data_IF_182025051334
#
_entry.id   IF_182025051334
#
_cell.length_a   1.000
_cell.length_b   1.000
_cell.length_c   1.000
_cell.angle_alpha   90.00
_cell.angle_beta   90.00
_cell.angle_gamma   90.00
#
_symmetry.space_group_name_H-M   'P 1'
#
loop_
_entity.id
_entity.type
_entity.pdbx_description
1 polymer ?
#
# COMPACT_ATOMS: atom_id res chain seq x y z
N UNK A 1 -7.71 -9.80 -28.36
CA UNK A 1 -6.51 -9.59 -28.37
C UNK A 1 -6.50 -10.61 -27.35
N UNK A 2 -5.02 -11.57 -27.49
CA UNK A 2 -4.60 -12.23 -26.00
C UNK A 2 -4.24 -11.71 -24.98
N UNK A 3 -4.99 -12.43 -23.38
CA UNK A 3 -4.25 -11.03 -22.33
C UNK A 3 -2.91 -10.76 -22.64
N UNK A 4 -2.36 -9.38 -22.65
CA UNK A 4 -1.65 -8.67 -22.07
C UNK A 4 -0.79 -9.63 -21.26
N UNK A 5 0.10 -10.97 -21.40
CA UNK A 5 1.09 -11.30 -20.76
C UNK A 5 2.01 -10.25 -19.86
N UNK A 6 1.87 -10.51 -18.51
CA UNK A 6 2.56 -9.76 -17.28
C UNK A 6 3.98 -9.44 -18.09
N UNK A 7 5.07 -8.53 -18.33
CA UNK A 7 6.18 -8.30 -18.50
C UNK A 7 7.21 -8.83 -17.36
N UNK A 8 7.62 -10.22 -17.12
CA UNK A 8 8.14 -10.94 -16.65
C UNK A 8 9.12 -10.06 -16.01
N UNK A 9 9.87 -9.33 -16.41
CA UNK A 9 11.21 -8.07 -15.75
C UNK A 9 10.51 -6.79 -15.24
N UNK A 10 9.16 -6.83 -15.82
CA UNK A 10 8.69 -5.48 -14.90
C UNK A 10 8.10 -6.37 -13.35
N UNK A 11 7.64 -7.35 -13.36
CA UNK A 11 7.01 -7.93 -12.21
C UNK A 11 8.07 -8.39 -10.95
N UNK A 12 9.61 -8.63 -11.78
CA UNK A 12 10.55 -8.78 -10.80
C UNK A 12 11.07 -7.87 -9.81
N UNK A 13 10.57 -6.92 -11.30
CA UNK A 13 11.59 -5.22 -10.78
C UNK A 13 10.49 -4.65 -9.89
N UNK A 14 9.63 -5.08 -9.68
CA UNK A 14 8.21 -4.89 -8.23
C UNK A 14 8.53 -5.66 -7.50
N UNK A 15 8.85 -7.25 -7.62
CA UNK A 15 8.77 -8.05 -6.39
C UNK A 15 10.69 -7.44 -5.17
N UNK A 16 11.24 -6.96 -6.41
CA UNK A 16 12.67 -6.62 -5.78
C UNK A 16 12.42 -5.43 -4.92
N UNK A 17 11.28 -4.53 -5.77
CA UNK A 17 10.98 -3.22 -4.59
C UNK A 17 10.44 -3.46 -3.40
N UNK A 18 9.12 -4.06 -3.51
CA UNK A 18 8.42 -5.10 -2.35
C UNK A 18 9.40 -6.15 -1.31
N UNK A 19 10.13 -6.38 -2.28
CA UNK A 19 11.33 -7.09 -0.80
C UNK A 19 11.63 -5.80 -0.23
N UNK A 20 12.79 -4.91 -0.79
CA UNK A 20 13.65 -4.02 -0.50
C UNK A 20 13.06 -2.68 0.57
N UNK A 21 11.68 -2.46 0.39
CA UNK A 21 11.13 -1.85 1.40
C UNK A 21 11.14 -1.94 2.81
N UNK A 22 10.69 -2.94 3.29
CA UNK A 22 10.49 -3.17 4.90
C UNK A 22 12.16 -3.38 5.26
N UNK A 23 13.00 -3.97 4.74
CA UNK A 23 14.84 -3.58 5.05
C UNK A 23 15.15 -2.56 5.69
N UNK A 24 14.32 -1.42 5.51
CA UNK A 24 14.90 -0.24 5.67
C UNK A 24 14.39 -0.03 7.30
N UNK A 25 13.93 -0.80 7.56
CA UNK A 25 12.95 -0.18 8.91
C UNK A 25 12.52 -1.97 9.87
N UNK A 26 13.09 -3.07 9.29
CA UNK A 26 12.78 -3.69 9.69
C UNK A 26 13.60 -5.05 9.37
N UNK A 27 14.08 -5.69 10.70
CA UNK A 27 15.51 -7.18 10.22
C UNK A 27 14.32 -8.04 9.78
N UNK A 28 15.56 -8.97 9.23
CA UNK A 28 14.94 -10.32 8.07
C UNK A 28 15.31 -11.73 8.86
N UNK A 29 14.08 -12.22 9.05
CA UNK A 29 14.72 -14.06 9.08
C UNK A 29 14.42 -14.56 8.31
N UNK A 30 15.04 -15.16 7.59
CA UNK A 30 14.56 -16.98 6.47
C UNK A 30 14.18 -18.07 7.17
N UNK A 31 13.13 -18.21 7.15
CA UNK A 31 12.24 -19.17 7.12
C UNK A 31 11.69 -20.11 6.37
N UNK A 32 12.69 -21.80 5.26
CA UNK A 32 12.06 -22.18 5.01
C UNK A 32 12.46 -21.36 3.53
N UNK A 33 11.29 -20.96 2.39
CA UNK A 33 11.72 -20.44 0.88
C UNK A 33 11.10 -18.91 1.26
N UNK A 34 10.88 -18.43 2.39
CA UNK A 34 10.69 -16.96 2.84
C UNK A 34 11.59 -16.29 3.64
N UNK A 35 11.10 -15.22 3.61
CA UNK A 35 11.72 -14.18 3.89
C UNK A 35 10.72 -13.09 5.00
N UNK A 36 10.74 -13.13 6.21
CA UNK A 36 10.10 -12.81 7.21
C UNK A 36 10.91 -11.27 7.61
N UNK A 37 9.95 -10.18 7.93
CA UNK A 37 10.55 -9.06 8.15
C UNK A 37 9.84 -8.79 9.60
N UNK A 38 10.90 -8.66 10.39
CA UNK A 38 10.25 -8.28 11.78
C UNK A 38 10.43 -6.80 12.02
N UNK A 39 9.12 -6.02 12.08
CA UNK A 39 9.21 -5.03 12.61
C UNK A 39 8.75 -4.72 14.52
N UNK A 40 10.11 -4.46 15.11
CA UNK A 40 10.15 -4.38 16.88
C UNK A 40 9.48 -3.12 17.03
N UNK A 41 9.59 -1.81 15.85
CA UNK A 41 9.28 -0.61 16.34
C UNK A 41 7.83 -0.23 16.31
N UNK A 42 7.63 1.35 16.23
CA UNK A 42 6.08 1.58 15.88
C UNK A 42 5.75 1.88 14.07
N UNK A 43 4.74 1.78 14.01
CA UNK A 43 4.60 1.55 12.18
C UNK A 43 4.43 0.24 11.89
N UNK A 44 3.98 -0.13 10.57
CA UNK A 44 3.44 -0.91 10.05
C UNK A 44 3.93 -2.41 10.52
N UNK A 45 3.37 -3.60 10.36
CA UNK A 45 4.07 -4.60 10.41
C UNK A 45 4.02 -5.56 9.08
N UNK A 46 4.83 -5.52 8.63
CA UNK A 46 5.05 -6.55 7.40
C UNK A 46 4.91 -7.80 7.34
N UNK A 47 4.41 -8.13 5.71
CA UNK A 47 4.18 -9.45 5.64
C UNK A 47 5.62 -10.40 5.49
N UNK A 48 5.36 -12.11 5.30
CA UNK A 48 6.12 -12.65 5.04
C UNK A 48 6.35 -13.34 3.27
N UNK A 49 7.17 -12.86 3.06
CA UNK A 49 7.55 -13.09 1.51
C UNK A 49 7.96 -14.00 0.71
N UNK A 50 8.06 -14.77 -0.36
CA UNK A 50 8.73 -15.32 -0.68
C UNK A 50 10.16 -15.26 -1.04
N UNK A 51 10.84 -15.80 -0.55
CA UNK A 51 12.45 -15.25 -1.35
C UNK A 51 12.87 -15.52 -2.71
N UNK A 52 13.67 -14.22 -2.99
CA UNK A 52 13.71 -14.16 -4.25
C UNK A 52 14.22 -15.48 -5.06
N UNK A 53 13.53 -15.97 -6.31
CA UNK A 53 14.34 -16.92 -6.96
C UNK A 53 13.29 -18.10 -6.61
N UNK A 54 12.61 -18.38 -5.24
CA UNK A 54 12.07 -19.63 -4.87
C UNK A 54 11.00 -19.93 -5.59
N UNK A 55 10.54 -20.92 -6.01
CA UNK A 55 9.41 -21.31 -7.14
C UNK A 55 8.95 -22.60 -6.13
N UNK A 56 9.05 -23.22 -5.18
CA UNK A 56 8.36 -24.40 -4.32
C UNK A 56 8.31 -24.16 -3.26
N UNK A 57 6.58 -24.14 -2.65
CA UNK A 57 6.24 -23.88 -1.37
C UNK A 57 5.29 -24.83 -0.95
N UNK A 58 5.27 -25.19 0.07
CA UNK A 58 4.26 -26.12 0.80
C UNK A 58 4.12 -26.05 1.98
N UNK A 59 2.36 -26.29 2.55
CA UNK A 59 1.60 -25.74 3.69
C UNK A 59 2.39 -25.78 4.79
N UNK A 60 3.90 -26.84 5.01
CA UNK A 60 4.83 -26.75 6.05
C UNK A 60 5.36 -25.70 6.14
N UNK A 61 5.82 -25.17 4.76
CA UNK A 61 6.74 -24.03 5.10
C UNK A 61 6.15 -22.77 5.24
N UNK A 62 4.64 -23.22 5.15
CA UNK A 62 3.62 -21.52 5.24
C UNK A 62 3.50 -21.94 7.20
N UNK A 63 3.01 -23.00 7.54
CA UNK A 63 3.22 -23.43 9.13
C UNK A 63 4.27 -23.02 9.70
N UNK A 64 5.63 -23.28 9.61
CA UNK A 64 7.14 -22.80 9.53
C UNK A 64 6.62 -21.18 10.06
N UNK A 65 6.37 -20.35 8.84
CA UNK A 65 6.94 -19.04 9.27
C UNK A 65 5.50 -18.81 10.18
N UNK A 66 4.30 -19.34 10.05
CA UNK A 66 2.79 -18.99 11.22
C UNK A 66 3.57 -19.32 12.41
N UNK A 67 4.24 -19.85 12.88
CA UNK A 67 4.72 -20.55 14.42
C UNK A 67 5.65 -19.53 14.93
N UNK A 68 6.54 -18.87 13.87
CA UNK A 68 7.51 -18.16 13.85
C UNK A 68 7.28 -16.93 14.29
N UNK A 69 5.82 -16.58 13.29
CA UNK A 69 5.43 -14.95 13.51
C UNK A 69 4.23 -15.14 14.87
N UNK A 70 3.88 -15.79 15.43
CA UNK A 70 3.21 -16.22 16.74
C UNK A 70 4.61 -16.13 17.99
N UNK A 71 5.55 -16.62 17.51
CA UNK A 71 6.75 -16.93 18.76
C UNK A 71 7.31 -15.03 18.30
N UNK A 72 7.51 -14.71 17.78
CA UNK A 72 7.53 -12.74 17.37
C UNK A 72 6.42 -12.04 18.11
N UNK A 73 5.34 -12.16 18.07
CA UNK A 73 4.01 -11.40 18.23
C UNK A 73 3.91 -10.68 17.13
N UNK A 74 4.34 -10.71 16.04
CA UNK A 74 3.79 -10.48 14.66
C UNK A 74 2.76 -10.75 14.31
N UNK A 75 2.01 -10.52 13.14
CA UNK A 75 0.39 -10.96 12.22
C UNK A 75 1.47 -12.05 11.63
N UNK A 76 0.07 -13.13 11.44
CA UNK A 76 0.37 -13.81 10.52
C UNK A 76 -0.28 -13.96 9.26
N UNK A 77 0.92 -13.33 8.36
CA UNK A 77 0.19 -12.62 7.03
C UNK A 77 1.16 -12.98 6.32
N UNK A 78 1.20 -13.03 4.51
CA UNK A 78 2.25 -13.13 3.94
C UNK A 78 1.35 -12.08 2.95
N UNK A 79 2.29 -12.11 1.85
CA UNK A 79 2.18 -11.10 0.42
C UNK A 79 3.09 -12.17 -0.38
N UNK A 80 2.53 -11.92 -1.76
CA UNK A 80 3.55 -12.47 -3.05
C UNK A 80 2.96 -11.26 -4.38
N UNK A 81 3.87 -11.78 -5.46
CA UNK A 81 3.19 -11.24 -6.81
C UNK A 81 2.77 -13.14 -7.05
N UNK A 82 1.67 -13.28 -7.19
CA UNK A 82 1.30 -14.36 -7.47
C UNK A 82 1.42 -14.68 -8.81
N UNK A 83 1.63 -14.43 -10.06
CA UNK A 83 2.46 -14.41 -11.37
C UNK A 83 3.45 -14.85 -11.36
N UNK A 84 4.28 -14.86 -10.13
CA UNK A 84 5.77 -15.24 -9.89
C UNK A 84 5.59 -16.25 -9.47
N UNK A 85 4.88 -16.35 -8.23
CA UNK A 85 4.94 -17.65 -7.28
C UNK A 85 3.23 -18.08 -6.92
N UNK A 86 3.41 -18.79 -7.95
CA UNK A 86 1.61 -19.42 -8.07
C UNK A 86 1.47 -20.28 -7.00
N UNK A 87 2.73 -21.06 -6.79
CA UNK A 87 2.37 -22.09 -5.40
C UNK A 87 2.13 -21.75 -4.02
N UNK A 88 2.74 -20.16 -4.14
CA UNK A 88 2.00 -19.77 -2.52
C UNK A 88 0.55 -19.59 -2.02
N UNK A 89 -0.56 -19.86 -3.48
CA UNK A 89 -1.92 -19.59 -2.75
C UNK A 89 -1.89 -21.30 -2.30
N UNK A 90 -1.97 -21.70 -2.98
CA UNK A 90 -2.14 -23.91 -2.97
C UNK A 90 -1.48 -23.63 -1.16
N UNK A 91 -0.12 -23.50 -1.40
CA UNK A 91 0.76 -23.52 0.08
C UNK A 91 -0.10 -23.01 1.02
N UNK A 92 -0.47 -21.33 1.30
CA UNK A 92 -1.24 -20.91 2.25
C UNK A 92 -3.07 -21.46 2.53
N UNK A 93 -2.97 -22.11 1.73
CA UNK A 93 -5.02 -22.70 1.31
C UNK A 93 -4.65 -23.54 2.03
N UNK A 94 -3.80 -24.48 1.60
CA UNK A 94 -3.33 -26.05 2.53
C UNK A 94 -3.14 -25.64 4.05
N UNK A 95 -2.61 -24.46 4.82
CA UNK A 95 -2.55 -24.61 6.04
C UNK A 95 -3.72 -24.00 6.28
N UNK A 96 -4.92 -23.43 5.98
CA UNK A 96 -6.02 -22.88 6.69
C UNK A 96 -5.87 -21.60 6.67
N UNK A 97 -5.34 -21.18 6.03
CA UNK A 97 -5.09 -19.31 5.39
C UNK A 97 -6.68 -18.64 4.71
N UNK A 98 -7.06 -17.71 4.90
CA UNK A 98 -7.43 -16.95 4.29
C UNK A 98 -6.85 -16.42 2.58
N UNK A 99 -6.93 -16.72 1.43
CA UNK A 99 -6.19 -15.90 0.28
C UNK A 99 -7.22 -15.03 -0.18
N UNK A 100 -6.36 -13.78 -0.76
CA UNK A 100 -7.23 -12.73 -1.30
C UNK A 100 -6.09 -12.53 -2.48
N UNK A 101 -6.59 -12.35 -3.92
CA UNK A 101 -6.03 -12.08 -5.33
C UNK A 101 -6.38 -11.12 -5.41
N UNK A 102 -5.47 -10.09 -5.81
CA UNK A 102 -6.10 -8.42 -5.99
C UNK A 102 -4.87 -7.89 -7.21
N UNK A 103 -5.52 -7.02 -7.99
CA UNK A 103 -4.72 -6.54 -9.27
C UNK A 103 -3.66 -5.98 -9.02
N UNK A 104 -2.57 -6.19 -9.51
CA UNK A 104 -1.36 -5.34 -9.70
C UNK A 104 -1.47 -4.77 -10.48
N UNK A 105 -1.08 -3.32 -10.38
CA UNK A 105 -1.45 -2.21 -11.24
C UNK A 105 -0.04 -1.26 -11.72
N UNK A 106 0.15 -0.85 -13.17
CA UNK A 106 1.50 -0.03 -13.47
C UNK A 106 0.95 1.38 -14.64
N UNK A 107 1.85 2.05 -13.70
CA UNK A 107 1.70 3.22 -14.84
C UNK A 107 3.16 3.74 -15.62
N UNK A 108 2.98 3.25 -16.99
CA UNK A 108 3.89 4.24 -17.86
C UNK A 108 3.76 5.55 -17.77
N UNK A 109 5.00 6.13 -17.48
CA UNK A 109 4.55 8.13 -17.81
C UNK A 109 3.77 8.38 -19.37
N UNK A 110 4.26 7.79 -20.14
CA UNK A 110 3.45 7.74 -21.46
C UNK A 110 1.95 7.64 -21.79
N UNK A 111 1.60 6.89 -20.67
CA UNK A 111 -0.19 6.79 -20.37
C UNK A 111 -0.96 7.52 -19.35
N UNK A 112 -0.08 8.24 -18.40
CA UNK A 112 0.07 9.32 -17.32
C UNK A 112 -1.04 10.08 -18.07
N UNK A 113 -2.32 9.85 -17.62
CA UNK A 113 -3.76 11.00 -17.44
C UNK A 113 -4.33 11.79 -16.13
N UNK A 114 -3.71 12.58 -16.37
CA UNK A 114 -3.51 13.27 -14.84
C UNK A 114 -5.57 14.19 -14.23
N UNK A 115 -5.91 13.39 -13.43
CA UNK A 115 -7.26 13.88 -12.83
C UNK A 115 -6.87 15.29 -12.14
N UNK A 116 -7.58 15.99 -12.65
CA UNK A 116 -7.72 17.78 -11.67
C UNK A 116 -8.35 17.36 -10.20
N UNK A 117 -7.41 18.73 -9.22
CA UNK A 117 -8.56 18.41 -8.15
C UNK A 117 -10.24 18.95 -8.74
N UNK A 118 -11.25 18.33 -7.70
CA UNK A 118 -12.77 18.92 -7.69
C UNK A 118 -12.35 20.32 -7.19
N UNK A 119 -14.05 20.79 -7.48
CA UNK A 119 -14.35 21.97 -7.12
C UNK A 119 -13.99 22.29 -5.43
N UNK A 120 -12.94 23.20 -5.14
CA UNK A 120 -12.95 23.44 -4.01
C UNK A 120 -11.83 22.89 -3.02
N UNK A 121 -11.39 21.64 -3.55
CA UNK A 121 -10.69 20.68 -3.03
C UNK A 121 -8.74 21.30 -3.64
N UNK A 122 -7.74 21.76 -2.62
CA UNK A 122 -6.49 21.99 -2.39
C UNK A 122 -5.94 20.84 -2.56
N UNK A 123 -4.53 20.34 -3.09
CA UNK A 123 -3.96 18.95 -3.16
C UNK A 123 -2.67 19.49 -3.47
N UNK A 124 -1.70 19.13 -2.26
CA UNK A 124 -0.33 19.07 -2.24
C UNK A 124 0.32 17.97 -1.32
N UNK A 125 1.89 18.30 -1.41
CA UNK A 125 2.91 17.37 -0.95
C UNK A 125 2.45 17.76 0.61
N UNK A 126 2.56 17.05 1.79
CA UNK A 126 3.35 17.29 3.08
C UNK A 126 4.47 17.61 3.34
N UNK A 127 4.54 18.63 4.10
CA UNK A 127 5.94 18.90 5.03
C UNK A 127 5.90 18.20 6.37
N UNK A 128 7.23 17.98 6.67
CA UNK A 128 7.43 17.50 7.93
C UNK A 128 6.70 19.14 8.85
N UNK A 129 6.78 20.08 8.58
CA UNK A 129 5.39 20.86 9.57
C UNK A 129 4.12 20.73 9.74
N UNK A 130 3.36 20.11 8.61
CA UNK A 130 1.81 19.92 8.44
C UNK A 130 1.41 19.25 10.22
N UNK A 131 0.61 19.32 10.36
CA UNK A 131 0.01 18.41 11.34
C UNK A 131 -0.14 17.26 10.81
N UNK A 132 0.76 16.09 11.00
CA UNK A 132 0.80 15.03 10.63
C UNK A 132 -0.02 14.27 11.19
N UNK A 133 -0.52 14.61 12.49
CA UNK A 133 -1.81 13.46 13.89
C UNK A 133 -2.80 13.69 12.42
N UNK A 134 -3.68 15.20 12.03
CA UNK A 134 -4.85 15.28 11.63
C UNK A 134 -4.29 14.01 9.88
N UNK A 135 -3.20 14.16 9.03
CA UNK A 135 -3.00 13.40 8.03
C UNK A 135 -2.84 11.97 8.51
N UNK A 136 -2.22 11.74 9.49
CA UNK A 136 -2.36 9.70 10.15
C UNK A 136 -4.24 9.72 10.23
N UNK A 137 -4.96 10.93 10.87
CA UNK A 137 -6.23 10.69 11.27
C UNK A 137 -7.20 10.02 10.38
N UNK A 138 -6.91 10.96 9.14
CA UNK A 138 -7.20 10.71 8.00
C UNK A 138 -6.91 9.28 6.94
N UNK A 139 -6.30 8.78 7.07
CA UNK A 139 -5.44 7.66 6.70
C UNK A 139 -6.29 6.47 7.92
N UNK A 140 -6.24 6.61 9.10
CA UNK A 140 -7.43 5.46 9.33
C UNK A 140 -8.59 5.62 9.55
N UNK A 141 -8.90 6.42 9.35
CA UNK A 141 -11.11 6.34 9.28
C UNK A 141 -10.99 6.52 7.78
N UNK A 142 -10.18 6.21 6.56
CA UNK A 142 -10.68 5.73 5.57
C UNK A 142 -10.39 4.26 5.45
N UNK A 143 -9.58 4.01 6.04
CA UNK A 143 -9.12 2.09 6.16
C UNK A 143 -10.25 1.35 7.16
N UNK A 144 -9.98 1.96 8.14
CA UNK A 144 -11.32 1.08 9.33
C UNK A 144 -12.46 1.49 9.05
N UNK A 145 -13.12 2.61 8.51
CA UNK A 145 -14.30 2.10 7.69
C UNK A 145 -14.60 1.36 5.99
N UNK A 146 -14.40 0.17 5.67
CA UNK A 146 -14.51 -0.80 4.91
C UNK A 146 -15.38 -0.31 3.53
N UNK A 147 -14.87 -0.67 2.52
CA UNK A 147 -15.62 -0.29 0.85
C UNK A 147 -15.22 1.47 0.83
N UNK A 148 -16.37 1.78 -0.58
CA UNK A 148 -15.78 3.17 -1.40
C UNK A 148 -17.16 4.09 -0.88
N UNK A 149 -17.95 3.46 -0.27
CA UNK A 149 -19.68 4.13 -0.18
C UNK A 149 -19.24 5.49 0.88
N UNK A 150 -20.18 6.43 0.72
CA UNK A 150 -20.17 7.61 0.99
C UNK A 150 -20.77 7.45 3.06
N UNK A 151 -19.65 7.69 3.82
CA UNK A 151 -20.17 7.33 5.32
C UNK A 151 -20.30 8.79 6.28
N UNK A 152 -20.60 8.86 7.22
CA UNK A 152 -20.95 10.00 8.43
C UNK A 152 -20.02 11.20 8.77
N UNK A 153 -18.56 10.07 8.59
CA UNK A 153 -17.17 10.33 9.78
C UNK A 153 -16.89 11.55 8.51
N UNK A 154 -16.60 12.13 8.98
CA UNK A 154 -16.17 14.11 8.38
C UNK A 154 -14.89 14.56 8.99
N UNK A 155 -14.98 15.51 9.35
CA UNK A 155 -14.52 16.83 9.85
C UNK A 155 -14.09 16.56 11.42
N UNK A 156 -15.49 16.64 12.17
CA UNK A 156 -15.01 16.47 13.27
C UNK A 156 -15.01 14.87 14.00
N UNK A 157 -15.39 14.16 13.13
CA UNK A 157 -14.48 12.69 13.62
C UNK A 157 -12.98 12.41 12.72
N UNK A 158 -12.45 13.22 11.80
CA UNK A 158 -11.14 13.64 11.54
C UNK A 158 -10.47 14.17 12.86
N UNK A 159 -10.67 15.32 13.78
CA UNK A 159 -10.66 16.29 14.84
C UNK A 159 -9.99 15.29 15.97
N UNK A 160 -11.09 14.34 16.38
CA UNK A 160 -11.52 13.22 17.40
C UNK A 160 -10.25 12.43 16.85
N UNK A 161 -10.21 11.65 15.97
CA UNK A 161 -9.12 10.78 15.94
C UNK A 161 -7.55 11.00 15.82
N UNK A 162 -7.60 12.51 15.12
CA UNK A 162 -6.10 13.24 15.45
C UNK A 162 -5.92 13.43 16.71
N UNK A 163 -6.25 13.64 17.72
CA UNK A 163 -5.80 13.84 19.22
C UNK A 163 -6.03 12.30 19.60
N UNK A 164 -6.06 11.62 19.42
CA UNK A 164 -5.95 9.69 19.61
C UNK A 164 -5.05 9.25 18.86
N UNK A 165 -3.90 10.15 17.86
CA UNK A 165 -2.68 9.71 17.14
C UNK A 165 -1.35 9.60 18.17
N UNK A 166 -0.80 8.64 18.61
CA UNK A 166 0.31 8.25 19.23
C UNK A 166 1.45 9.23 18.74
N UNK A 167 2.20 9.73 19.52
CA UNK A 167 3.07 11.01 19.48
C UNK A 167 4.39 9.45 18.27
N UNK A 168 4.65 8.62 18.92
CA UNK A 168 5.34 7.82 17.96
C UNK A 168 4.96 7.76 16.81
N UNK A 169 3.62 7.64 16.38
CA UNK A 169 3.11 7.54 14.93
C UNK A 169 3.75 8.89 14.10
N UNK A 170 3.45 10.25 14.49
CA UNK A 170 4.05 11.29 14.06
C UNK A 170 5.54 11.65 14.16
N UNK A 171 5.93 11.05 14.93
CA UNK A 171 7.44 11.40 14.84
C UNK A 171 8.12 10.35 13.65
N UNK A 172 7.61 9.18 13.44
CA UNK A 172 7.91 8.24 12.19
C UNK A 172 7.45 8.63 11.05
N UNK A 173 6.32 9.46 11.07
CA UNK A 173 5.86 9.82 9.91
C UNK A 173 6.59 10.89 8.87
N UNK A 174 7.24 11.88 10.17
CA UNK A 174 8.23 12.81 10.02
C UNK A 174 9.70 12.66 9.58
N UNK A 175 9.83 11.67 10.22
CA UNK A 175 10.88 11.03 9.52
C UNK A 175 11.10 10.53 8.53
N UNK A 176 10.36 9.82 7.99
CA UNK A 176 9.86 8.96 6.72
C UNK A 176 9.97 10.07 5.54
N UNK A 177 9.16 11.21 6.04
CA UNK A 177 9.05 12.32 5.16
C UNK A 177 10.68 13.29 4.58
N UNK A 178 11.38 13.23 5.74
CA UNK A 178 12.46 14.26 5.93
C UNK A 178 13.44 13.30 4.95
N UNK A 179 13.93 11.77 5.56
CA UNK A 179 14.23 11.15 4.96
C UNK A 179 14.38 10.70 3.56
N UNK A 180 12.79 11.32 2.83
CA UNK A 180 12.65 11.28 1.69
C UNK A 180 11.93 9.90 1.13
N UNK A 181 11.59 8.83 2.32
CA UNK A 181 11.47 7.25 2.31
C UNK A 181 10.02 7.46 2.01
N UNK A 182 9.16 8.69 2.39
CA UNK A 182 7.81 8.67 1.86
C UNK A 182 7.08 9.90 1.14
N UNK A 183 6.67 9.88 0.57
CA UNK A 183 6.33 11.03 -0.26
C UNK A 183 4.74 11.35 0.30
N UNK A 184 3.93 12.40 0.93
CA UNK A 184 2.32 11.99 1.16
C UNK A 184 1.88 13.26 0.71
N UNK A 185 0.70 13.00 -0.28
CA UNK A 185 0.13 13.89 -0.49
C UNK A 185 -1.47 14.04 0.12
N UNK A 186 -1.68 15.42 0.40
CA UNK A 186 -3.00 15.48 1.65
C UNK A 186 -3.81 16.52 0.55
N UNK A 187 -5.75 16.08 -0.06
CA UNK A 187 -6.44 16.89 -0.04
C UNK A 187 -6.98 17.49 1.33
N UNK A 188 -7.30 18.94 0.77
CA UNK A 188 -8.02 19.91 1.87
C UNK A 188 -9.30 20.67 1.43
N UNK A 189 -10.39 20.05 2.04
CA UNK A 189 -11.31 21.34 1.81
C UNK A 189 -11.64 22.11 2.90
N UNK A 190 -11.67 23.25 2.34
CA UNK A 190 -12.27 24.53 3.76
C UNK A 190 -11.04 24.42 4.71
N UNK A 191 -10.19 23.93 4.86
CA UNK A 191 -8.56 24.05 5.22
C UNK A 191 -8.67 22.65 5.83
N UNK A 192 -9.28 21.86 6.06
CA UNK A 192 -9.37 20.52 6.78
C UNK A 192 -8.80 19.29 5.84
N UNK A 193 -7.87 18.17 6.57
CA UNK A 193 -7.65 17.62 5.28
C UNK A 193 -8.05 16.67 5.24
N UNK A 194 -8.73 16.11 4.22
CA UNK A 194 -10.09 15.16 4.02
C UNK A 194 -9.67 13.96 3.01
N UNK A 195 -8.80 14.34 2.60
CA UNK A 195 -7.91 12.70 1.86
C UNK A 195 -6.98 13.10 1.80
N UNK A 196 -5.92 11.74 1.89
CA UNK A 196 -4.26 11.25 1.85
C UNK A 196 -3.89 10.00 1.04
N UNK A 197 -3.01 10.31 0.61
CA UNK A 197 -2.06 9.16 0.08
C UNK A 197 -0.60 8.92 -0.09
N UNK A 198 0.22 7.85 -0.29
CA UNK A 198 1.64 7.91 -0.14
C UNK A 198 2.46 7.80 -1.51
N UNK A 199 3.32 8.30 -1.69
CA UNK A 199 4.67 7.07 -2.26
C UNK A 199 5.57 7.07 -1.81
N UNK A 200 6.43 5.43 -2.03
CA UNK A 200 7.64 5.05 -0.98
C UNK A 200 8.56 5.13 -2.21
N UNK A 201 9.34 6.14 -2.32
CA UNK A 201 10.72 5.56 -3.12
C UNK A 201 11.27 4.68 -2.90
N UNK A 202 11.75 3.74 -3.71
CA UNK A 202 13.33 3.03 -4.00
C UNK A 202 14.11 3.11 -4.57
N UNK A 203 15.10 3.77 -5.05
CA UNK A 203 15.60 3.86 -6.54
C UNK A 203 14.85 4.58 -7.57
N UNK A 204 14.49 3.97 -9.04
CA UNK A 204 13.89 4.21 -9.81
C UNK A 204 12.48 3.32 -9.56
N UNK A 205 12.30 3.17 -8.50
CA UNK A 205 10.61 2.43 -7.87
C UNK A 205 9.84 3.08 -7.10
N UNK A 206 8.55 3.35 -7.44
CA UNK A 206 7.90 3.77 -6.64
C UNK A 206 6.50 2.92 -6.21
N UNK A 207 5.56 2.54 -4.47
CA UNK A 207 4.83 2.60 -4.85
C UNK A 207 4.04 3.30 -4.64
N UNK A 208 2.49 3.37 -4.88
CA UNK A 208 1.66 4.28 -4.33
C UNK A 208 0.54 3.63 -3.72
N UNK A 209 0.41 4.10 -2.11
CA UNK A 209 -0.04 3.31 -1.19
C UNK A 209 -0.93 4.33 -0.57
N UNK A 210 -1.96 4.00 0.27
CA UNK A 210 -2.64 4.20 1.76
C UNK A 210 -3.58 5.23 0.35
N UNK A 211 -4.27 5.76 -0.69
CA UNK A 211 -4.78 6.18 -0.67
C UNK A 211 -6.31 5.96 0.09
N UNK A 212 -6.73 7.14 0.43
CA UNK A 212 -8.25 7.28 1.14
C UNK A 212 -8.64 8.31 1.17
N UNK A 213 -9.83 8.90 1.28
CA UNK A 213 -10.53 9.38 1.81
C UNK A 213 -11.75 9.33 2.69
N UNK A 214 -11.50 10.25 4.06
CA UNK A 214 -12.60 10.14 4.79
C UNK A 214 -13.63 9.76 4.49
N UNK A 215 -14.54 9.17 5.24
CA UNK A 215 -16.02 9.06 4.66
C UNK A 215 -16.67 9.44 3.94
N UNK A 216 -16.94 10.59 4.74
CA UNK A 216 -18.20 11.42 3.72
C UNK A 216 -17.80 12.55 2.97
N UNK A 217 -16.51 12.08 2.84
CA UNK A 217 -15.70 12.76 1.27
C UNK A 217 -15.80 12.42 0.00
N UNK A 218 -15.88 10.97 0.25
CA UNK A 218 -16.04 9.28 -0.74
C UNK A 218 -16.67 10.05 -1.90
N UNK A 219 -16.44 9.09 -2.96
CA UNK A 219 -17.17 9.64 -4.63
C UNK A 219 -17.27 10.70 -4.86
N UNK A 220 -16.07 12.04 -4.62
CA UNK A 220 -15.88 13.02 -5.18
C UNK A 220 -14.70 13.28 -6.01
N UNK A 221 -14.25 11.90 -7.07
CA UNK A 221 -12.94 12.23 -7.11
C UNK A 221 -11.84 12.53 -6.66
N UNK A 222 -11.41 12.68 -5.31
CA UNK A 222 -10.94 12.91 -4.68
C UNK A 222 -9.59 12.33 -4.55
N UNK A 223 -9.80 11.09 -4.16
CA UNK A 223 -8.42 9.53 -4.20
C UNK A 223 -7.85 9.65 -5.73
N UNK A 224 -8.60 10.43 -6.58
CA UNK A 224 -7.97 9.64 -8.28
C UNK A 224 -7.37 11.23 -8.17
N UNK A 225 -7.51 12.14 -7.83
CA UNK A 225 -6.64 13.59 -7.80
C UNK A 225 -5.16 13.49 -6.79
N UNK A 226 -5.23 12.77 -5.56
CA UNK A 226 -4.47 12.46 -4.81
C UNK A 226 -3.24 11.70 -5.78
N UNK A 227 -4.07 10.69 -5.75
CA UNK A 227 -3.56 9.58 -6.97
C UNK A 227 -2.07 10.20 -7.47
N UNK A 228 -2.87 11.20 -8.56
CA UNK A 228 -2.27 12.04 -9.84
C UNK A 228 -1.68 12.96 -8.93
N UNK A 229 -1.57 13.57 -8.06
CA UNK A 229 -0.61 14.66 -7.63
C UNK A 229 1.01 13.31 -6.95
N UNK A 230 1.00 12.35 -6.62
CA UNK A 230 1.97 11.34 -5.91
C UNK A 230 2.53 11.17 -7.35
N UNK A 231 1.98 10.79 -8.38
CA UNK A 231 2.44 9.88 -9.85
C UNK A 231 3.06 11.16 -10.39
N UNK A 232 2.60 12.46 -10.36
CA UNK A 232 3.61 13.48 -10.67
C UNK A 232 4.56 13.19 -10.06
N UNK A 233 4.53 13.82 -8.64
CA UNK A 233 5.70 14.62 -7.93
C UNK A 233 7.02 13.04 -8.45
N UNK A 234 6.54 11.32 -8.54
CA UNK A 234 7.16 10.29 -8.99
C UNK A 234 7.67 10.41 -10.21
N UNK A 235 7.50 10.66 -11.11
CA UNK A 235 8.05 11.21 -12.39
C UNK A 235 8.91 12.08 -12.43
N UNK A 236 8.28 13.91 -11.91
CA UNK A 236 9.49 14.33 -11.51
C UNK A 236 10.74 14.57 -10.54
N UNK A 237 10.73 13.27 -10.23
CA UNK A 237 12.12 12.73 -9.21
C UNK A 237 12.53 11.57 -10.13
N UNK A 238 12.21 11.39 -11.41
CA UNK A 238 12.84 10.63 -12.43
C UNK A 238 12.49 8.84 -12.15
N UNK A 239 11.42 8.57 -11.20
CA UNK A 239 11.45 7.16 -11.56
C UNK A 239 10.36 6.51 -12.51
N UNK A 240 10.91 5.40 -12.62
CA UNK A 240 10.76 4.87 -13.92
C UNK A 240 9.47 3.46 -13.46
N UNK A 241 9.52 3.21 -13.00
CA UNK A 241 8.20 2.13 -11.63
C UNK A 241 7.30 2.54 -11.23
N UNK A 242 6.27 2.88 -11.91
CA UNK A 242 4.89 3.56 -11.00
C UNK A 242 4.11 2.52 -10.97
N UNK A 243 3.85 1.68 -9.30
CA UNK A 243 2.45 0.69 -9.42
C UNK A 243 2.27 0.81 -8.28
N UNK A 244 0.92 -0.11 -8.05
CA UNK A 244 0.10 0.11 -6.76
C UNK A 244 -0.60 -1.12 -6.81
N UNK A 245 -1.17 -1.88 -5.86
CA UNK A 245 -2.44 -3.03 -5.67
C UNK A 245 -3.50 -2.05 -5.18
N UNK A 246 -4.54 -2.29 -5.92
CA UNK A 246 -5.80 -2.26 -6.15
C UNK A 246 -6.56 -3.35 -5.03
N UNK A 247 -7.57 -2.51 -3.51
CA UNK A 247 -7.87 -3.71 -3.06
C UNK A 247 -9.00 -4.30 -4.10
N UNK A 248 -9.55 -4.27 -5.24
CA UNK A 248 -10.52 -5.13 -5.67
C UNK A 248 -10.66 -4.69 -7.16
N UNK A 249 -11.51 -5.20 -8.20
CA UNK A 249 -11.26 -4.50 -9.35
C UNK A 249 -12.31 -3.63 -9.61
N UNK A 250 -13.21 -3.19 -8.40
CA UNK A 250 -13.39 -1.79 -8.94
C UNK A 250 -13.05 -0.21 -8.53
N UNK A 251 -12.02 -0.84 -7.33
CA UNK A 251 -11.14 0.20 -7.10
C UNK A 251 -9.54 0.55 -8.44
N UNK A 252 -9.75 -0.82 -8.78
CA UNK A 252 -8.52 -0.40 -10.07
C UNK A 252 -9.40 0.19 -11.45
N UNK A 253 -10.81 0.31 -11.39
CA UNK A 253 -11.18 1.52 -12.08
C UNK A 253 -10.93 2.69 -12.28
N UNK A 254 -10.35 2.94 -10.93
CA UNK A 254 -10.66 4.53 -10.34
C UNK A 254 -9.22 5.10 -11.02
N UNK A 255 -8.37 3.83 -10.90
CA UNK A 255 -6.55 3.77 -11.66
C UNK A 255 -6.41 3.92 -12.28
N UNK A 256 -7.37 3.13 -13.45
CA UNK A 256 -7.28 2.88 -14.94
C UNK A 256 -7.94 4.21 -15.46
N UNK A 257 -8.30 5.43 -14.90
CA UNK A 257 -8.72 6.85 -15.77
C UNK A 257 -7.59 7.35 -15.25
N UNK A 258 -6.71 7.22 -14.51
CA UNK A 258 -5.66 7.89 -14.23
C UNK A 258 -4.53 7.23 -15.31
N UNK A 259 -4.86 6.14 -16.24
CA UNK A 259 -3.63 5.59 -17.10
C UNK A 259 -2.94 4.44 -16.69
N UNK A 260 -3.39 3.71 -15.48
CA UNK A 260 -2.89 2.42 -14.47
C UNK A 260 -3.34 1.29 -16.03
N UNK A 261 -2.58 -0.04 -15.62
CA UNK A 261 -3.22 -1.21 -16.49
C UNK A 261 -2.77 -1.96 -15.22
N UNK A 262 -3.68 -3.18 -15.21
CA UNK A 262 -3.20 -4.46 -14.62
C UNK A 262 -2.23 -5.35 -15.42
N UNK A 263 -1.55 -5.25 -14.19
CA UNK A 263 0.18 -6.34 -15.53
C UNK A 263 0.66 -7.37 -14.70
N UNK A 264 -0.49 -8.22 -13.55
CA UNK A 264 -0.28 -8.79 -12.28
C UNK A 264 -1.47 -9.38 -11.47
N UNK A 265 -1.11 -9.77 -10.20
CA UNK A 265 -1.90 -10.17 -8.79
C UNK A 265 -1.03 -10.13 -7.55
N UNK A 266 -1.42 -9.36 -6.99
CA UNK A 266 -1.03 -9.62 -5.78
C UNK A 266 -2.01 -10.66 -5.14
N UNK A 267 -0.99 -11.28 -4.30
CA UNK A 267 -1.92 -12.60 -3.66
C UNK A 267 -1.90 -12.41 -1.96
N UNK A 268 -2.00 -11.89 -1.09
CA UNK A 268 -2.30 -11.97 0.40
C UNK A 268 -2.95 -12.78 1.25
N UNK A 269 -2.08 -13.94 2.06
CA UNK A 269 -2.65 -14.45 3.22
C UNK A 269 -3.00 -13.49 4.16
N UNK A 270 -3.95 -14.32 5.22
CA UNK A 270 -4.12 -13.76 6.40
C UNK A 270 -4.64 -14.64 7.34
N UNK A 271 -4.61 -14.74 8.63
CA UNK A 271 -5.21 -15.75 9.52
C UNK A 271 -6.59 -15.64 9.60
N UNK A 272 -7.75 -16.64 9.72
CA UNK A 272 -9.23 -16.68 9.53
C UNK A 272 -9.38 -16.15 10.61
N UNK A 273 -8.87 -16.45 11.81
CA UNK A 273 -8.79 -16.18 13.27
C UNK A 273 -8.98 -14.02 13.55
N UNK A 274 -8.22 -13.44 12.39
CA UNK A 274 -8.59 -12.17 12.79
C UNK A 274 -8.93 -11.50 11.94
N UNK A 275 -10.05 -11.92 10.99
CA UNK A 275 -11.26 -11.37 10.26
C UNK A 275 -12.62 -11.30 10.85
#
# INVERSE_FOLDING_TARGET
MPPNMADPDLLRRIDAYLDAVPRSVARTEEVGPFTLFVNEGPGWRFYARPRPGETEFTAGDVADVRARQRELSQPEEFEWIDDLTPGVEQAAEGDGMLVTIRPLMHLAQADFAPVAPPDGAEIRLASPKDDLAEISAVAKLAFDTPGTDIGALGVEAIAEAASAVEGDTVVLTRARIEAGLAVVAVARLEGAAVAVGTHQPVGNVTEIVGVGAAPAFRRRGIGAAVTSALVLDAFERGTETVFLSAGDETIARVYERIGFRVVGHVGAATDPART
#
